data_IF_718334600811
#
_entry.id   IF_718334600811
#
_cell.length_a   1.000
_cell.length_b   1.000
_cell.length_c   1.000
_cell.angle_alpha   90.00
_cell.angle_beta   90.00
_cell.angle_gamma   90.00
#
_symmetry.space_group_name_H-M   'P 1'
#
loop_
_entity.id
_entity.type
_entity.pdbx_description
1 polymer ?
#
# COMPACT_ATOMS: atom_id res chain seq x y z
N UNK A 1 -4.53 -0.99 7.56
CA UNK A 1 -3.43 -0.05 7.88
C UNK A 1 -2.75 0.44 9.13
N UNK A 2 -3.81 0.39 10.51
CA UNK A 2 -3.46 0.84 11.98
C UNK A 2 -2.82 -0.44 12.39
N UNK A 3 -3.16 -1.76 12.40
CA UNK A 3 -2.81 -2.95 12.34
C UNK A 3 -1.25 -3.33 12.09
N UNK A 4 -0.65 -2.61 10.77
CA UNK A 4 0.64 -2.66 10.49
C UNK A 4 1.29 -1.67 10.99
N UNK A 5 0.36 -0.32 11.84
CA UNK A 5 1.16 0.61 11.97
C UNK A 5 1.84 0.40 13.43
N UNK A 6 0.65 -0.30 13.99
CA UNK A 6 0.73 -0.95 15.26
C UNK A 6 2.46 -1.80 15.68
N UNK A 7 2.32 -2.87 14.37
CA UNK A 7 3.52 -3.54 14.16
C UNK A 7 4.77 -2.96 13.80
N UNK A 8 4.39 -1.69 12.66
CA UNK A 8 6.22 -1.18 12.45
C UNK A 8 6.49 -0.13 14.09
N UNK A 9 5.08 0.32 15.04
CA UNK A 9 5.76 0.94 16.34
C UNK A 9 6.83 0.04 16.94
N UNK A 10 6.43 -1.41 17.47
CA UNK A 10 6.73 -2.05 17.93
C UNK A 10 7.92 -2.60 17.41
N UNK A 11 7.84 -2.94 16.46
CA UNK A 11 9.43 -3.50 15.49
C UNK A 11 10.46 -2.74 15.49
N UNK A 12 10.06 -1.27 15.85
CA UNK A 12 11.09 -0.22 15.19
C UNK A 12 12.29 -0.34 15.69
N UNK A 13 13.11 -0.95 17.01
CA UNK A 13 14.18 -0.94 17.25
C UNK A 13 14.70 -2.23 17.08
N UNK A 14 14.08 -3.34 16.21
CA UNK A 14 14.68 -4.36 15.67
C UNK A 14 15.45 -4.22 14.57
N UNK A 15 16.88 -4.59 14.89
CA UNK A 15 17.51 -4.20 13.19
C UNK A 15 17.60 -5.62 12.53
N UNK A 16 17.64 -6.11 11.85
CA UNK A 16 17.47 -7.07 10.97
C UNK A 16 18.27 -6.35 9.15
N UNK A 17 19.05 -7.70 8.94
CA UNK A 17 18.95 -7.67 7.66
C UNK A 17 18.42 -7.14 6.06
N UNK A 18 18.51 -5.89 5.82
CA UNK A 18 18.17 -5.63 4.43
C UNK A 18 17.96 -6.79 2.89
N UNK A 19 17.12 -7.01 2.39
CA UNK A 19 17.24 -7.72 1.27
C UNK A 19 16.54 -7.11 0.05
N UNK A 20 17.50 -7.06 -1.43
CA UNK A 20 17.24 -6.62 -2.45
C UNK A 20 17.39 -7.86 -3.39
N UNK A 21 16.51 -7.94 -4.45
CA UNK A 21 16.48 -8.77 -5.54
C UNK A 21 16.79 -10.49 -4.27
N UNK A 22 16.17 -10.28 -3.22
CA UNK A 22 16.57 -11.55 -2.42
C UNK A 22 17.67 -11.90 -2.02
N UNK A 23 18.67 -11.23 -2.19
CA UNK A 23 19.76 -11.46 -1.48
C UNK A 23 20.15 -10.32 -0.69
N UNK A 24 20.87 -10.80 0.36
CA UNK A 24 21.68 -9.84 1.70
C UNK A 24 21.56 -8.41 1.43
N UNK A 25 21.31 -7.66 1.84
CA UNK A 25 21.81 -6.17 1.61
C UNK A 25 22.28 -5.76 3.18
N UNK A 26 22.03 -4.16 3.25
CA UNK A 26 22.79 -3.41 4.28
C UNK A 26 21.34 -3.64 5.34
N UNK A 27 21.59 -3.26 6.86
CA UNK A 27 20.67 -3.31 7.74
C UNK A 27 19.69 -2.07 7.23
N UNK A 28 18.39 -2.72 8.45
CA UNK A 28 17.08 -1.94 8.60
C UNK A 28 16.67 -2.68 9.81
N UNK A 29 15.77 -1.55 10.19
CA UNK A 29 14.64 -2.17 11.04
C UNK A 29 13.72 -2.51 10.59
N UNK A 30 12.96 -4.14 11.42
CA UNK A 30 11.80 -4.80 10.89
C UNK A 30 10.43 -3.72 11.21
N UNK A 31 10.69 -3.31 11.73
CA UNK A 31 9.94 -1.03 11.48
C UNK A 31 9.83 -0.29 10.81
N UNK A 32 11.14 -0.40 9.95
CA UNK A 32 11.23 0.24 8.96
C UNK A 32 10.48 0.02 7.92
N UNK A 33 10.69 -1.60 7.64
CA UNK A 33 10.35 -2.00 6.64
C UNK A 33 9.10 -2.33 6.63
N UNK A 34 8.29 -2.29 7.77
CA UNK A 34 6.71 -2.02 8.00
C UNK A 34 6.37 -1.16 7.83
N UNK A 35 7.18 0.16 8.12
CA UNK A 35 6.62 1.63 7.50
C UNK A 35 6.38 1.90 5.94
N UNK A 36 7.17 1.01 4.94
CA UNK A 36 6.82 1.11 3.77
C UNK A 36 5.31 0.06 3.32
N UNK A 37 4.65 -1.00 4.34
CA UNK A 37 3.83 -1.16 3.76
C UNK A 37 2.74 -0.27 4.09
N UNK A 38 2.70 0.65 5.30
CA UNK A 38 2.06 1.31 6.09
C UNK A 38 2.15 2.90 4.81
N UNK A 39 2.84 3.13 4.43
CA UNK A 39 2.95 4.09 3.30
C UNK A 39 2.47 3.54 2.38
N UNK A 40 2.40 2.36 1.46
CA UNK A 40 2.09 1.58 0.57
C UNK A 40 0.38 2.00 0.82
N UNK A 41 -0.30 1.66 1.51
CA UNK A 41 -1.47 1.85 2.06
C UNK A 41 -2.20 3.19 2.15
N UNK A 42 -1.38 3.51 2.78
CA UNK A 42 -1.98 5.27 2.66
C UNK A 42 -1.90 5.86 1.36
N UNK A 43 -1.19 5.46 0.58
CA UNK A 43 -1.17 5.90 -0.87
C UNK A 43 -2.02 5.75 -1.50
N UNK A 44 -2.56 4.29 -1.55
CA UNK A 44 -3.72 3.96 -2.17
C UNK A 44 -5.04 4.03 -1.46
N UNK A 45 -4.82 4.23 -0.16
CA UNK A 45 -6.50 4.91 0.20
C UNK A 45 -6.39 6.72 -0.88
N UNK A 46 -5.44 7.23 -0.57
CA UNK A 46 -5.36 8.94 -1.13
C UNK A 46 -5.81 8.48 -2.79
N UNK A 47 -5.11 7.35 -3.42
CA UNK A 47 -5.95 7.31 -4.54
C UNK A 47 -7.38 7.06 -5.03
N UNK A 48 -7.61 6.29 -4.14
CA UNK A 48 -9.31 5.91 -3.98
C UNK A 48 -10.11 7.29 -3.86
N UNK A 49 -9.36 7.92 -2.57
CA UNK A 49 -10.59 9.23 -2.48
C UNK A 49 -10.06 10.26 -3.52
N UNK A 50 -9.29 10.31 -3.53
CA UNK A 50 -9.53 11.40 -4.87
C UNK A 50 -10.01 10.96 -6.33
N UNK A 51 -10.62 9.55 -6.30
CA UNK A 51 -11.49 8.94 -7.52
C UNK A 51 -12.67 8.88 -7.10
N UNK A 52 -13.46 9.06 -5.97
CA UNK A 52 -14.51 9.02 -5.38
C UNK A 52 -15.28 10.60 -6.62
N UNK A 53 -14.97 11.34 -6.43
CA UNK A 53 -15.79 12.49 -7.04
C UNK A 53 -15.97 12.07 -8.52
N UNK A 54 -15.50 11.03 -8.93
CA UNK A 54 -16.00 10.84 -10.84
C UNK A 54 -16.83 10.28 -10.38
N UNK A 55 -17.46 9.56 -9.70
CA UNK A 55 -18.91 8.74 -9.39
C UNK A 55 -19.96 9.46 -9.03
N UNK A 56 -19.70 10.96 -8.66
CA UNK A 56 -21.10 11.22 -8.52
C UNK A 56 -21.52 11.81 -9.77
N UNK A 57 -21.07 12.05 -10.22
CA UNK A 57 -22.12 12.53 -11.87
C UNK A 57 -23.10 11.76 -12.36
N UNK A 58 -24.23 11.61 -12.81
CA UNK A 58 -25.45 10.44 -12.71
C UNK A 58 -25.36 10.71 -14.17
N UNK A 59 -25.71 9.38 -14.90
CA UNK A 59 -26.63 9.82 -16.36
C UNK A 59 -27.91 9.81 -16.62
N UNK A 60 -28.82 10.23 -15.08
CA UNK A 60 -30.12 10.26 -15.11
C UNK A 60 -30.33 11.32 -16.13
N UNK A 61 -31.77 11.10 -16.35
CA UNK A 61 -32.70 12.43 -17.11
C UNK A 61 -31.94 12.06 -18.62
N UNK A 62 -30.79 11.44 -18.89
CA UNK A 62 -30.72 11.22 -20.36
C UNK A 62 -31.54 10.85 -21.57
N UNK A 63 -32.76 9.52 -20.63
CA UNK A 63 -33.50 8.78 -21.56
C UNK A 63 -32.66 8.32 -22.42
N UNK A 64 -33.25 8.04 -23.84
CA UNK A 64 -32.48 6.96 -24.88
C UNK A 64 -31.17 7.12 -25.31
N UNK A 65 -30.66 8.49 -25.53
CA UNK A 65 -29.60 8.81 -25.99
C UNK A 65 -29.19 10.24 -25.33
N UNK A 66 -29.22 10.81 -24.48
CA UNK A 66 -29.26 11.70 -23.44
C UNK A 66 -29.79 13.16 -23.98
N UNK A 67 -30.68 13.05 -24.87
CA UNK A 67 -31.37 14.39 -25.08
C UNK A 67 -32.49 14.79 -24.03
N UNK A 68 -33.02 13.92 -23.00
CA UNK A 68 -34.06 13.99 -22.11
C UNK A 68 -35.48 14.28 -22.58
N UNK A 69 -35.33 13.46 -24.08
CA UNK A 69 -36.82 13.37 -24.65
C UNK A 69 -38.22 12.57 -23.70
N UNK A 70 -38.82 13.40 -23.51
CA UNK A 70 -40.38 12.46 -22.96
C UNK A 70 -40.35 12.61 -21.03
N UNK A 71 -38.75 13.52 -20.61
CA UNK A 71 -38.77 13.52 -19.05
C UNK A 71 -39.42 15.26 -18.53
N UNK A 72 -39.77 15.47 -17.55
CA UNK A 72 -40.05 16.64 -17.10
C UNK A 72 -38.96 17.48 -16.93
N UNK A 73 -38.86 18.86 -17.07
CA UNK A 73 -37.82 19.81 -16.71
C UNK A 73 -36.98 20.08 -15.38
N UNK A 74 -35.52 19.23 -14.98
CA UNK A 74 -35.57 19.23 -13.82
C UNK A 74 -35.06 17.85 -13.06
N UNK A 75 -35.92 16.65 -13.87
CA UNK A 75 -35.93 15.74 -13.44
C UNK A 75 -34.87 14.83 -13.20
N UNK A 76 -33.79 14.98 -13.82
CA UNK A 76 -32.60 14.12 -13.32
C UNK A 76 -31.83 14.92 -12.68
N UNK A 77 -31.94 16.04 -12.19
CA UNK A 77 -31.56 17.45 -11.07
C UNK A 77 -32.27 16.68 -9.87
N UNK A 78 -33.43 16.27 -9.93
CA UNK A 78 -34.46 16.05 -8.91
C UNK A 78 -34.13 14.55 -8.44
N UNK A 79 -34.04 13.99 -9.11
CA UNK A 79 -33.65 12.08 -8.50
C UNK A 79 -32.25 12.35 -8.50
N UNK A 80 -31.17 13.37 -8.96
CA UNK A 80 -29.70 13.14 -8.29
C UNK A 80 -29.78 13.72 -6.63
N UNK A 81 -30.84 14.51 -6.29
CA UNK A 81 -30.80 15.25 -5.10
C UNK A 81 -31.44 13.96 -4.33
N UNK A 82 -32.58 13.83 -4.63
CA UNK A 82 -32.85 12.17 -4.33
C UNK A 82 -31.81 11.47 -3.06
N UNK A 83 -30.93 10.69 -4.25
CA UNK A 83 -30.10 10.16 -4.23
C UNK A 83 -29.48 10.83 -3.17
N UNK A 84 -28.83 12.32 -3.24
CA UNK A 84 -28.08 12.61 -2.36
C UNK A 84 -28.06 12.63 -1.13
N UNK A 85 -29.65 12.87 -0.81
CA UNK A 85 -30.48 12.83 0.83
C UNK A 85 -30.25 11.45 1.18
N UNK A 86 -30.56 10.39 0.54
CA UNK A 86 -30.64 9.33 0.84
C UNK A 86 -29.59 8.26 1.14
N UNK A 87 -28.77 8.84 0.62
CA UNK A 87 -27.61 7.91 0.81
C UNK A 87 -26.15 9.08 1.26
N UNK A 88 -26.09 10.37 1.89
CA UNK A 88 -25.09 11.60 2.35
C UNK A 88 -23.97 11.22 1.37
N UNK A 89 -24.02 11.10 -0.30
CA UNK A 89 -23.70 11.21 -1.14
C UNK A 89 -23.83 12.47 -2.02
N UNK A 90 -23.19 13.31 -2.72
CA UNK A 90 -23.02 14.56 -3.23
C UNK A 90 -23.05 14.02 -4.64
N UNK A 91 -24.22 13.33 -5.13
CA UNK A 91 -24.56 12.90 -6.69
C UNK A 91 -25.38 14.39 -6.94
N UNK A 92 -25.23 13.96 -8.56
CA UNK A 92 -25.51 15.60 -9.28
C UNK A 92 -25.72 14.77 -10.82
N UNK A 93 -26.53 15.25 -11.23
CA UNK A 93 -26.90 15.45 -12.85
C UNK A 93 -25.97 15.46 -13.68
N UNK A 94 -25.47 14.85 -14.38
CA UNK A 94 -24.22 14.56 -15.29
C UNK A 94 -24.51 15.93 -16.31
N UNK A 95 -23.58 16.84 -16.51
CA UNK A 95 -23.23 18.16 -17.51
C UNK A 95 -23.68 17.64 -18.60
N UNK A 96 -22.52 16.29 -19.13
CA UNK A 96 -22.98 16.04 -20.15
C UNK A 96 -23.64 14.27 -20.39
N UNK A 97 -24.81 14.33 -20.66
CA UNK A 97 -25.51 12.94 -20.51
C UNK A 97 -25.12 12.20 -21.90
N UNK A 98 -24.66 12.73 -23.07
CA UNK A 98 -24.19 11.86 -24.05
C UNK A 98 -22.92 11.04 -23.50
N UNK A 99 -21.76 11.11 -22.97
CA UNK A 99 -20.89 10.82 -22.35
C UNK A 99 -21.42 10.14 -21.17
N UNK A 100 -21.82 10.42 -20.51
CA UNK A 100 -22.56 9.78 -19.19
C UNK A 100 -23.29 8.35 -19.68
N UNK A 101 -24.30 8.18 -21.08
CA UNK A 101 -24.67 7.06 -20.81
C UNK A 101 -24.05 6.11 -21.85
N UNK A 102 -22.75 6.72 -22.88
CA UNK A 102 -21.97 6.12 -23.57
C UNK A 102 -20.66 5.47 -22.99
N UNK A 103 -20.13 6.17 -22.14
CA UNK A 103 -18.71 6.07 -21.65
C UNK A 103 -19.04 5.87 -19.92
N UNK A 104 -18.59 4.92 -19.82
CA UNK A 104 -17.87 4.16 -18.26
C UNK A 104 -16.84 4.96 -17.33
N UNK A 105 -16.19 5.88 -17.82
CA UNK A 105 -14.47 6.56 -17.88
C UNK A 105 -14.64 6.69 -15.69
N UNK A 106 -15.66 7.03 -15.77
CA UNK A 106 -15.50 6.98 -14.05
C UNK A 106 -15.26 5.84 -13.45
N UNK A 107 -16.19 5.09 -13.92
CA UNK A 107 -16.31 3.64 -13.28
C UNK A 107 -14.84 2.78 -13.62
N UNK A 108 -14.26 2.94 -14.94
CA UNK A 108 -13.02 2.53 -14.99
C UNK A 108 -12.21 3.29 -14.27
N UNK A 109 -11.94 4.24 -14.15
CA UNK A 109 -10.88 4.99 -13.76
C UNK A 109 -11.01 4.80 -12.00
N UNK A 110 -12.71 4.78 -11.19
CA UNK A 110 -11.93 3.76 -9.68
C UNK A 110 -12.00 2.64 -9.21
N UNK A 111 -12.02 1.98 -10.22
CA UNK A 111 -11.56 0.38 -10.94
C UNK A 111 -10.32 0.44 -10.86
N UNK A 112 -9.35 1.10 -11.46
CA UNK A 112 -8.12 1.62 -11.31
C UNK A 112 -7.30 1.88 -10.21
N UNK A 113 -8.30 2.34 -9.44
CA UNK A 113 -7.99 2.54 -7.96
C UNK A 113 -7.97 1.55 -6.99
N UNK A 114 -8.77 1.00 -7.40
CA UNK A 114 -8.67 -0.66 -6.59
C UNK A 114 -7.55 -1.06 -7.07
N UNK A 115 -7.29 -1.63 -7.96
CA UNK A 115 -5.91 -2.26 -8.85
C UNK A 115 -4.65 -1.79 -8.12
N UNK A 116 -4.69 -0.40 -7.81
CA UNK A 116 -3.26 0.22 -6.98
C UNK A 116 -3.40 -0.78 -5.66
N UNK A 117 -4.32 -0.28 -4.93
CA UNK A 117 -4.60 -1.28 -3.49
C UNK A 117 -3.97 -2.45 -3.84
N UNK A 118 -4.85 -3.18 -4.96
CA UNK A 118 -4.83 -4.51 -4.91
C UNK A 118 -3.41 -5.40 -5.00
N UNK A 119 -2.52 -4.27 -5.74
CA UNK A 119 -1.00 -4.38 -6.34
C UNK A 119 -0.08 -3.91 -4.80
N UNK A 120 -0.47 -3.04 -3.79
CA UNK A 120 -0.07 -3.03 -2.39
C UNK A 120 -0.19 -4.22 -1.85
N UNK A 121 -1.51 -4.68 -1.63
CA UNK A 121 -1.63 -5.69 -0.86
C UNK A 121 -0.93 -6.96 -1.17
N UNK A 122 -0.56 -7.01 -2.50
CA UNK A 122 -0.44 -8.51 -3.02
C UNK A 122 1.53 -8.67 -2.86
N UNK A 123 1.68 -7.64 -2.80
CA UNK A 123 3.12 -7.08 -2.06
C UNK A 123 3.44 -7.11 -0.77
N UNK A 124 2.55 -6.58 0.13
CA UNK A 124 2.52 -6.41 1.44
C UNK A 124 2.43 -8.18 1.85
N UNK A 125 1.12 -8.91 1.02
CA UNK A 125 1.06 -10.80 1.66
C UNK A 125 2.30 -11.25 1.47
N UNK A 126 2.99 -10.93 0.17
CA UNK A 126 4.33 -12.20 -0.04
C UNK A 126 5.38 -11.00 0.62
N UNK A 127 5.40 -10.46 1.04
CA UNK A 127 6.48 -10.31 2.01
C UNK A 127 6.31 -10.47 2.95
N UNK A 128 5.56 -10.99 3.45
CA UNK A 128 5.03 -11.29 5.10
C UNK A 128 5.08 -12.66 5.03
N UNK A 129 4.78 -13.63 3.92
CA UNK A 129 4.95 -14.82 3.67
C UNK A 129 5.90 -15.34 3.51
N UNK A 130 6.88 -14.45 3.30
CA UNK A 130 8.50 -14.56 2.93
C UNK A 130 9.27 -14.66 4.23
N UNK A 131 9.07 -13.36 4.83
CA UNK A 131 9.53 -13.67 6.32
C UNK A 131 9.27 -14.20 7.29
N UNK A 132 7.82 -15.05 7.04
CA UNK A 132 7.80 -15.88 7.51
C UNK A 132 7.57 -17.81 7.75
N UNK A 133 8.84 -17.15 6.54
CA UNK A 133 8.57 -18.71 5.70
C UNK A 133 10.05 -19.84 6.73
N UNK A 134 9.66 -20.97 6.48
CA UNK A 134 10.40 -22.06 7.00
C UNK A 134 9.49 -23.14 8.08
N UNK A 135 9.80 -22.44 9.42
CA UNK A 135 10.85 -21.64 10.24
C UNK A 135 12.05 -22.13 10.26
N UNK A 136 12.72 -23.25 9.95
CA UNK A 136 14.28 -23.39 10.38
C UNK A 136 14.94 -23.38 8.93
N UNK A 137 14.09 -23.80 7.90
CA UNK A 137 14.74 -23.72 5.89
C UNK A 137 14.17 -22.82 5.41
N UNK A 138 13.95 -22.09 6.30
CA UNK A 138 13.71 -20.77 5.09
C UNK A 138 13.84 -19.13 6.03
N UNK A 139 13.22 -17.76 5.76
CA UNK A 139 13.99 -16.56 6.55
C UNK A 139 13.46 -16.56 7.96
N UNK A 140 12.28 -17.25 8.12
CA UNK A 140 11.98 -17.14 9.77
C UNK A 140 12.04 -16.03 10.51
N UNK A 141 11.96 -14.66 9.91
CA UNK A 141 12.28 -13.43 11.03
C UNK A 141 10.99 -13.46 11.53
N UNK A 142 10.23 -13.53 10.98
CA UNK A 142 8.59 -13.34 11.83
C UNK A 142 7.92 -14.89 11.88
N UNK A 143 6.69 -14.64 13.16
CA UNK A 143 6.13 -15.61 13.26
C UNK A 143 4.67 -14.77 13.15
N UNK A 144 3.73 -15.80 12.15
CA UNK A 144 2.32 -15.37 11.79
C UNK A 144 1.14 -16.40 12.50
N UNK A 145 0.17 -15.86 13.41
CA UNK A 145 -0.89 -17.24 13.52
C UNK A 145 -1.01 -18.33 13.20
N UNK A 146 -1.22 -19.70 13.59
CA UNK A 146 -1.90 -20.94 13.36
C UNK A 146 -3.40 -20.48 13.26
N UNK A 147 -3.86 -20.27 12.19
CA UNK A 147 -5.49 -20.65 12.32
C UNK A 147 -5.94 -21.77 11.79
N UNK A 148 -5.49 -22.83 11.28
CA UNK A 148 -5.90 -24.00 11.06
C UNK A 148 -4.82 -24.76 10.67
N UNK A 149 -5.09 -26.28 10.63
CA UNK A 149 -4.23 -28.07 10.80
C UNK A 149 -3.03 -27.41 9.39
N UNK A 150 -2.40 -26.75 9.11
CA UNK A 150 -1.16 -26.88 8.03
C UNK A 150 -1.11 -27.89 7.01
N UNK A 151 -1.10 -29.36 7.97
CA UNK A 151 -1.39 -30.33 7.38
C UNK A 151 -1.78 -31.70 7.51
N UNK A 152 -2.20 -32.28 7.22
CA UNK A 152 -2.57 -33.86 7.21
C UNK A 152 -1.24 -34.89 7.87
N UNK A 153 -0.59 -34.44 7.13
CA UNK A 153 0.92 -35.64 6.68
C UNK A 153 2.13 -35.06 7.55
N UNK A 154 2.03 -34.21 7.81
CA UNK A 154 3.17 -33.00 8.50
C UNK A 154 3.15 -32.16 9.81
N UNK A 155 2.75 -32.56 10.93
CA UNK A 155 2.08 -32.57 12.31
C UNK A 155 3.38 -30.89 12.68
N UNK A 156 2.39 -29.87 13.12
CA UNK A 156 2.81 -29.06 13.71
C UNK A 156 3.43 -27.86 11.91
N UNK A 157 2.95 -28.21 11.02
CA UNK A 157 3.51 -26.97 9.45
C UNK A 157 2.45 -25.81 9.60
N UNK A 158 2.53 -24.88 9.56
CA UNK A 158 1.80 -23.71 9.83
C UNK A 158 1.97 -23.00 8.41
N UNK A 159 0.90 -23.18 7.21
CA UNK A 159 0.46 -22.48 6.10
C UNK A 159 0.38 -20.97 6.68
N UNK A 160 1.09 -20.30 5.34
CA UNK A 160 0.56 -18.37 5.31
C UNK A 160 -0.36 -18.50 4.67
N UNK A 161 -1.66 -19.25 4.88
CA UNK A 161 -2.87 -19.60 3.92
C UNK A 161 -3.55 -17.70 3.74
N UNK A 162 -3.92 -17.21 5.10
CA UNK A 162 -4.31 -15.72 4.64
C UNK A 162 -3.46 -14.86 3.71
N UNK A 163 -2.43 -14.70 3.95
CA UNK A 163 -1.39 -14.21 3.05
C UNK A 163 -1.54 -14.63 1.35
N UNK A 164 -1.77 -16.21 1.14
CA UNK A 164 -2.36 -16.79 0.06
C UNK A 164 -3.68 -16.41 -0.15
N UNK A 165 -4.63 -16.45 0.14
CA UNK A 165 -6.12 -16.03 0.07
C UNK A 165 -6.09 -14.54 -0.50
N UNK A 166 -5.33 -13.39 0.03
CA UNK A 166 -5.51 -12.45 -0.11
C UNK A 166 -4.45 -11.92 -1.35
N UNK A 167 -3.58 -12.99 -1.68
CA UNK A 167 -2.83 -12.70 -2.62
C UNK A 167 -3.93 -12.84 -4.07
N UNK A 168 -4.49 -14.14 -4.21
CA UNK A 168 -5.53 -14.52 -5.08
C UNK A 168 -6.74 -13.56 -5.15
N UNK A 169 -6.43 -12.95 -3.99
CA UNK A 169 -7.95 -11.52 -4.21
C UNK A 169 -7.38 -11.14 -5.09
N UNK A 170 -6.18 -10.38 -4.70
CA UNK A 170 -5.77 -9.62 -5.11
C UNK A 170 -5.51 -9.48 -7.30
N UNK A 171 -5.49 -11.05 -7.25
CA UNK A 171 -4.90 -11.63 -9.01
C UNK A 171 -5.92 -11.06 -9.31
N UNK A 172 -7.30 -11.73 -8.89
CA UNK A 172 -8.83 -11.55 -9.32
C UNK A 172 -9.52 -10.19 -9.51
N UNK A 173 -8.95 -9.60 -8.80
CA UNK A 173 -8.93 -7.77 -8.86
C UNK A 173 -8.66 -7.36 -10.21
N UNK A 174 -7.10 -7.83 -10.18
CA UNK A 174 -6.49 -7.02 -11.19
C UNK A 174 -6.86 -7.87 -12.30
N UNK A 175 -7.39 -9.15 -12.79
CA UNK A 175 -8.16 -9.29 -14.01
C UNK A 175 -9.11 -8.87 -13.83
N UNK A 176 -10.23 -8.63 -12.96
CA UNK A 176 -11.38 -7.56 -13.04
C UNK A 176 -11.12 -6.02 -13.73
N UNK A 177 -9.75 -6.05 -13.44
CA UNK A 177 -9.71 -4.34 -14.28
C UNK A 177 -9.71 -4.46 -15.50
N UNK A 178 -9.20 -5.52 -15.78
CA UNK A 178 -8.67 -5.60 -17.56
C UNK A 178 -10.54 -6.05 -17.97
N UNK A 179 -11.19 -6.62 -17.85
CA UNK A 179 -12.31 -6.41 -18.05
C UNK A 179 -13.23 -5.39 -18.19
N UNK A 180 -12.82 -4.63 -17.30
CA UNK A 180 -13.64 -3.51 -16.88
C UNK A 180 -13.50 -2.20 -17.49
N UNK A 181 -11.87 -2.33 -17.40
CA UNK A 181 -11.39 -0.87 -19.07
C UNK A 181 -11.90 -1.83 -21.00
N UNK A 182 -11.72 -2.85 -21.06
CA UNK A 182 -12.21 -3.48 -22.18
C UNK A 182 -13.51 -3.28 -22.17
N UNK A 183 -14.70 -4.03 -21.45
CA UNK A 183 -16.04 -3.27 -21.08
C UNK A 183 -16.09 -1.83 -21.50
N UNK A 184 -15.37 -1.40 -20.46
CA UNK A 184 -15.90 0.51 -20.62
C UNK A 184 -15.62 0.80 -21.83
N UNK A 185 -14.48 0.69 -22.73
CA UNK A 185 -14.11 1.27 -24.08
C UNK A 185 -15.11 0.52 -25.12
N UNK A 186 -15.95 -0.46 -24.91
CA UNK A 186 -16.97 -1.29 -26.37
C UNK A 186 -18.34 -0.55 -25.75
N UNK A 187 -18.24 0.67 -25.76
CA UNK A 187 -19.76 1.90 -26.19
C UNK A 187 -19.24 1.50 -27.50
N UNK A 188 -20.95 2.34 -27.97
CA UNK A 188 -20.96 2.31 -29.85
C UNK A 188 -22.33 3.67 -29.58
N UNK A 189 -21.76 4.59 -30.37
CA UNK A 189 -22.53 5.96 -30.29
C UNK A 189 -23.21 6.13 -28.66
N UNK A 190 -24.43 6.27 -28.43
CA UNK A 190 -24.60 6.80 -27.33
C UNK A 190 -25.41 5.63 -26.23
N UNK A 191 -24.73 4.35 -26.63
CA UNK A 191 -25.00 3.57 -25.44
C UNK A 191 -24.09 2.70 -25.11
N UNK A 192 -23.18 2.28 -23.80
CA UNK A 192 -22.06 1.53 -23.21
C UNK A 192 -23.14 0.52 -23.03
N UNK A 193 -23.42 -0.78 -23.72
CA UNK A 193 -24.38 -1.92 -23.45
C UNK A 193 -23.40 -3.11 -22.27
N UNK A 194 -22.05 -2.80 -22.04
CA UNK A 194 -21.33 -3.63 -21.11
C UNK A 194 -21.64 -3.15 -19.85
N UNK A 195 -22.54 -2.37 -19.12
CA UNK A 195 -22.59 -2.11 -18.17
C UNK A 195 -22.96 -3.49 -17.00
N UNK A 196 -23.98 -4.17 -17.24
CA UNK A 196 -24.12 -5.73 -16.11
C UNK A 196 -22.47 -5.69 -15.73
N UNK A 197 -21.58 -6.62 -17.08
CA UNK A 197 -20.69 -6.82 -16.43
C UNK A 197 -19.44 -6.17 -15.59
N UNK A 198 -19.62 -4.54 -16.04
CA UNK A 198 -18.49 -3.84 -15.68
C UNK A 198 -19.14 -3.71 -13.98
N UNK A 199 -20.51 -3.75 -13.45
CA UNK A 199 -20.98 -3.64 -12.27
C UNK A 199 -20.35 -5.10 -11.48
N UNK A 200 -20.80 -6.03 -12.04
CA UNK A 200 -20.44 -7.18 -11.60
C UNK A 200 -19.14 -6.99 -11.05
N UNK A 201 -18.25 -6.73 -12.08
CA UNK A 201 -16.85 -7.00 -11.70
C UNK A 201 -16.45 -5.97 -10.92
N UNK A 202 -16.91 -4.76 -10.81
CA UNK A 202 -16.55 -3.98 -10.18
C UNK A 202 -17.49 -4.22 -8.94
N UNK A 203 -18.55 -4.51 -8.72
CA UNK A 203 -19.01 -4.90 -6.93
C UNK A 203 -18.03 -6.04 -6.38
N UNK A 204 -17.90 -6.86 -7.17
CA UNK A 204 -16.89 -8.28 -6.72
C UNK A 204 -16.33 -8.07 -6.45
N UNK A 205 -14.88 -6.97 -6.69
CA UNK A 205 -13.62 -6.30 -6.40
C UNK A 205 -13.62 -5.83 -5.29
N UNK A 206 -14.51 -5.00 -4.65
CA UNK A 206 -15.31 -4.39 -3.84
C UNK A 206 -15.14 -5.11 -2.88
N UNK A 207 -16.35 -6.10 -2.73
CA UNK A 207 -16.58 -7.20 -1.88
C UNK A 207 -15.46 -8.21 -1.61
N UNK A 208 -14.57 -8.42 -2.22
CA UNK A 208 -13.32 -9.79 -2.07
C UNK A 208 -12.23 -8.74 -1.68
N UNK A 209 -11.88 -7.48 -1.73
CA UNK A 209 -10.90 -6.51 -1.11
C UNK A 209 -11.52 -5.91 0.84
N UNK A 210 -12.35 -5.96 0.70
CA UNK A 210 -12.87 -5.82 1.69
C UNK A 210 -13.20 -6.91 2.64
N UNK A 211 -13.89 -8.19 2.64
CA UNK A 211 -13.48 -9.31 2.82
C UNK A 211 -12.04 -9.80 3.60
N UNK A 212 -11.13 -9.90 2.81
CA UNK A 212 -9.75 -10.25 2.52
C UNK A 212 -9.13 -10.00 3.47
N UNK A 213 -8.67 -8.07 2.95
CA UNK A 213 -8.36 -7.57 4.13
C UNK A 213 -8.70 -7.35 5.41
N UNK A 214 -10.12 -7.27 5.99
CA UNK A 214 -10.21 -8.09 7.30
C UNK A 214 -9.87 -9.36 7.60
N UNK A 215 -10.32 -10.19 7.07
CA UNK A 215 -9.40 -11.91 7.61
C UNK A 215 -8.20 -11.47 7.44
N UNK A 216 -7.19 -10.81 6.37
CA UNK A 216 -5.89 -10.60 6.49
C UNK A 216 -5.56 -9.99 8.24
N UNK A 217 -6.16 -8.67 8.25
CA UNK A 217 -6.23 -8.18 9.61
C UNK A 217 -6.27 -8.88 10.19
N UNK A 218 -7.04 -9.44 10.80
CA UNK A 218 -7.44 -10.19 12.07
C UNK A 218 -6.70 -11.68 12.38
N UNK A 219 -6.43 -12.32 11.11
CA UNK A 219 -5.74 -13.53 11.32
C UNK A 219 -4.58 -13.98 10.69
N UNK A 220 -3.73 -12.59 10.83
CA UNK A 220 -2.45 -12.42 10.27
C UNK A 220 -1.86 -11.16 11.05
N UNK A 221 -2.08 -9.87 10.56
CA UNK A 221 -0.95 -8.99 11.05
C UNK A 221 -1.35 -8.94 12.33
N UNK A 222 -2.48 -8.94 12.82
CA UNK A 222 -2.28 -8.59 14.88
C UNK A 222 -1.35 -9.79 15.50
N UNK A 223 -1.64 -10.60 14.80
CA UNK A 223 -1.15 -11.48 15.37
C UNK A 223 1.01 -11.90 14.87
N UNK A 224 1.04 -10.95 14.22
CA UNK A 224 2.90 -10.93 13.65
C UNK A 224 3.69 -11.11 15.36
N UNK A 225 4.15 -11.67 15.46
CA UNK A 225 5.53 -11.54 15.94
C UNK A 225 6.99 -11.58 15.29
N UNK A 226 7.73 -11.04 15.89
CA UNK A 226 9.38 -10.68 15.38
C UNK A 226 9.66 -12.05 16.02
N UNK A 227 10.67 -13.31 15.37
CA UNK A 227 11.40 -13.66 15.47
C UNK A 227 12.92 -12.84 16.29
N UNK A 228 13.28 -12.47 16.98
CA UNK A 228 14.44 -11.96 17.06
C UNK A 228 15.67 -13.06 17.34
N UNK A 229 15.62 -13.70 17.58
CA UNK A 229 16.42 -14.59 17.68
C UNK A 229 17.04 -14.80 16.40
N UNK A 230 16.32 -15.50 15.15
CA UNK A 230 16.66 -15.76 14.31
C UNK A 230 17.16 -14.89 13.63
N UNK A 231 16.13 -13.19 13.57
CA UNK A 231 16.67 -12.49 13.23
C UNK A 231 17.95 -11.85 13.36
N UNK A 232 18.72 -11.94 14.49
CA UNK A 232 20.13 -11.89 14.97
C UNK A 232 21.09 -12.65 14.79
N UNK A 233 20.83 -14.34 14.27
CA UNK A 233 21.41 -15.12 13.22
C UNK A 233 21.70 -14.66 12.28
N UNK A 234 20.45 -14.20 11.45
CA UNK A 234 20.72 -13.96 10.24
C UNK A 234 21.99 -12.64 9.90
N UNK A 235 21.76 -11.57 10.83
CA UNK A 235 22.38 -10.49 10.59
C UNK A 235 23.74 -10.33 10.78
N UNK A 236 24.35 -11.42 11.66
CA UNK A 236 25.28 -12.20 12.69
C UNK A 236 26.12 -12.43 11.72
N UNK A 237 25.82 -13.20 10.32
CA UNK A 237 26.61 -14.45 9.55
C UNK A 237 26.09 -13.08 8.01
N UNK A 238 25.76 -11.78 7.73
CA UNK A 238 25.63 -11.37 7.06
C UNK A 238 26.96 -10.63 6.52
N UNK A 239 27.60 -10.99 4.86
CA UNK A 239 28.65 -10.35 4.44
C UNK A 239 28.42 -8.92 4.24
N UNK A 240 27.51 -7.98 4.26
CA UNK A 240 27.14 -6.66 3.79
C UNK A 240 27.14 -6.19 4.83
N UNK A 241 27.24 -6.70 6.27
CA UNK A 241 27.64 -5.40 7.24
C UNK A 241 29.53 -4.96 6.68
N UNK A 242 30.38 -5.38 5.81
CA UNK A 242 31.26 -4.87 5.68
C UNK A 242 31.28 -3.76 5.21
N UNK A 243 29.88 -3.39 4.53
CA UNK A 243 29.64 -1.79 4.37
C UNK A 243 29.97 -0.69 4.60
N UNK A 244 30.06 -1.11 6.46
CA UNK A 244 30.92 0.02 7.82
C UNK A 244 32.03 -0.08 7.36
N UNK A 245 32.87 -0.82 6.72
CA UNK A 245 34.24 -0.38 6.43
C UNK A 245 34.98 0.00 5.97
N UNK A 246 34.03 0.30 4.99
CA UNK A 246 34.43 0.97 3.50
C UNK A 246 34.87 2.30 3.88
N UNK A 247 34.31 3.30 4.34
CA UNK A 247 35.01 4.74 4.76
C UNK A 247 35.92 5.04 5.61
N UNK A 248 36.21 3.48 6.34
CA UNK A 248 37.93 3.33 6.42
C UNK A 248 39.13 2.69 6.01
N UNK A 249 38.80 1.79 5.35
CA UNK A 249 39.91 0.87 4.28
C UNK A 249 39.61 1.11 3.21
N UNK A 250 38.18 1.80 2.49
CA UNK A 250 38.25 1.41 1.23
C UNK A 250 37.48 0.85 0.89
N UNK A 251 36.69 0.52 -0.70
CA UNK A 251 35.76 -0.18 -1.02
C UNK A 251 36.71 -1.30 -1.21
N UNK A 252 38.09 -1.52 -2.27
CA UNK A 252 38.65 -2.62 -2.55
C UNK A 252 39.00 -3.72 -1.71
N UNK A 253 39.62 -3.21 -0.08
CA UNK A 253 39.69 -4.06 0.60
C UNK A 253 38.73 -4.61 1.40
N UNK A 254 37.77 -3.84 1.70
CA UNK A 254 36.53 -4.40 2.11
C UNK A 254 35.67 -5.17 1.09
N UNK A 255 36.06 -5.23 -0.30
CA UNK A 255 35.36 -6.33 -0.82
C UNK A 255 36.33 -7.66 -0.68
N UNK A 256 37.75 -7.21 -0.70
CA UNK A 256 38.14 -8.84 -0.42
C UNK A 256 37.91 -9.32 1.03
N UNK A 257 37.92 -8.48 2.34
CA UNK A 257 36.92 -9.29 3.18
C UNK A 257 35.78 -9.95 3.07
N UNK A 258 34.81 -9.32 2.51
CA UNK A 258 33.83 -10.25 2.22
C UNK A 258 33.85 -11.16 1.25
N UNK A 259 34.62 -11.38 0.64
CA UNK A 259 35.02 -12.53 -0.72
C UNK A 259 36.07 -13.42 0.13
N UNK A 260 36.66 -13.37 1.08
CA UNK A 260 37.26 -14.39 1.57
C UNK A 260 36.46 -15.05 2.75
N UNK A 261 35.65 -14.23 3.29
CA UNK A 261 34.65 -14.92 4.50
C UNK A 261 33.72 -15.33 4.10
N UNK A 262 33.55 -15.49 2.59
CA UNK A 262 32.43 -16.15 2.08
C UNK A 262 33.24 -17.10 1.46
N UNK A 263 34.14 -17.13 0.76
CA UNK A 263 34.95 -18.68 -0.01
C UNK A 263 35.45 -19.45 1.38
N UNK A 264 36.02 -18.96 2.57
CA UNK A 264 36.91 -19.86 3.35
C UNK A 264 35.17 -19.97 5.20
N UNK A 265 34.26 -19.46 4.79
CA UNK A 265 32.80 -20.07 5.36
C UNK A 265 33.51 -19.25 6.48
N UNK A 266 33.91 -18.42 7.34
CA UNK A 266 34.44 -17.96 8.14
C UNK A 266 33.59 -16.14 8.27
N UNK A 267 33.69 -15.95 9.74
CA UNK A 267 33.00 -14.58 9.76
C UNK A 267 33.26 -13.29 9.23
N UNK A 268 32.67 -12.38 9.06
CA UNK A 268 33.55 -10.94 8.79
C UNK A 268 34.45 -10.48 9.20
N UNK A 269 34.29 -10.90 10.56
CA UNK A 269 35.28 -10.46 11.93
C UNK A 269 36.79 -11.35 11.68
N UNK A 270 36.35 -12.63 11.32
CA UNK A 270 37.92 -13.42 11.32
C UNK A 270 38.94 -13.06 10.23
N UNK A 271 37.33 -12.90 8.91
CA UNK A 271 38.45 -12.60 7.85
C UNK A 271 39.37 -10.82 7.50
N UNK A 272 38.47 -9.87 8.57
CA UNK A 272 38.85 -9.02 8.84
C UNK A 272 40.08 -8.83 9.46
N UNK A 273 40.31 -9.59 10.61
CA UNK A 273 41.69 -9.46 11.16
C UNK A 273 42.79 -10.25 10.55
N UNK A 274 42.28 -11.66 9.77
CA UNK A 274 43.23 -12.28 9.05
C UNK A 274 43.83 -11.53 7.59
N UNK A 275 43.44 -9.99 7.69
CA UNK A 275 43.51 -9.20 6.60
C UNK A 275 44.20 -7.84 7.22
N UNK A 276 44.58 -8.11 8.17
CA UNK A 276 45.02 -7.12 9.29
C UNK A 276 44.11 -5.63 9.62
N UNK A 277 43.09 -5.91 10.28
CA UNK A 277 42.19 -5.47 10.34
C UNK A 277 42.27 -5.53 11.67
N UNK A 278 42.43 -3.96 12.61
CA UNK A 278 42.26 -4.42 13.81
C UNK A 278 40.94 -4.78 14.51
N UNK A 279 40.81 -6.06 15.49
CA UNK A 279 39.82 -6.48 15.92
C UNK A 279 38.92 -4.89 16.67
N UNK A 280 39.68 -4.53 17.68
CA UNK A 280 38.79 -3.06 18.51
C UNK A 280 37.84 -2.07 17.35
N UNK A 281 38.80 -2.03 16.29
CA UNK A 281 38.40 -1.21 15.06
C UNK A 281 37.21 -1.75 14.32
N UNK A 282 37.28 -3.00 14.02
CA UNK A 282 36.33 -3.74 13.25
C UNK A 282 35.09 -3.57 14.24
N UNK A 283 35.24 -4.11 15.27
CA UNK A 283 33.71 -3.42 16.31
C UNK A 283 33.43 -2.49 16.54
N UNK A 284 34.09 -1.49 16.34
CA UNK A 284 33.96 -0.17 16.80
C UNK A 284 33.16 0.70 15.35
N UNK A 285 33.61 -0.19 13.96
CA UNK A 285 33.11 0.18 13.18
C UNK A 285 31.95 -0.60 12.10
N UNK A 286 31.92 -1.58 12.44
CA UNK A 286 30.70 -2.67 12.19
C UNK A 286 29.49 -2.60 13.24
N UNK A 287 29.28 -1.81 13.14
CA UNK A 287 27.58 -1.14 13.93
C UNK A 287 26.28 -1.77 13.22
N UNK A 288 25.71 -2.07 13.43
CA UNK A 288 24.49 -2.60 12.82
C UNK A 288 23.40 -1.68 12.88
N UNK A 289 23.51 -1.41 14.23
CA UNK A 289 22.50 -0.77 14.80
C UNK A 289 22.94 1.03 14.24
N UNK A 290 23.45 1.19 13.74
CA UNK A 290 24.37 2.92 12.95
C UNK A 290 24.31 2.75 12.32
N UNK A 291 23.73 1.65 11.39
CA UNK A 291 23.46 1.51 9.64
C UNK A 291 22.34 2.06 9.15
N UNK A 292 21.23 2.01 9.97
CA UNK A 292 19.98 2.10 9.99
C UNK A 292 19.32 3.47 9.48
N UNK A 293 20.38 4.60 10.03
CA UNK A 293 20.06 5.86 9.03
C UNK A 293 19.08 6.53 10.71
N UNK A 294 20.01 7.64 10.58
CA UNK A 294 19.50 8.53 12.56
C UNK A 294 17.91 9.26 11.82
N UNK A 295 17.58 9.35 10.89
CA UNK A 295 16.48 10.29 10.59
C UNK A 295 14.96 9.76 11.15
N UNK A 296 15.04 8.49 11.04
CA UNK A 296 13.24 7.86 10.79
C UNK A 296 12.90 7.28 12.54
N UNK A 297 14.25 6.85 13.36
CA UNK A 297 13.50 6.72 14.68
C UNK A 297 13.09 8.11 15.50
N UNK A 298 13.36 9.38 14.98
CA UNK A 298 12.84 10.54 15.34
C UNK A 298 11.07 10.36 15.21
N UNK A 299 11.05 9.89 14.23
CA UNK A 299 9.45 10.33 13.30
C UNK A 299 8.36 9.66 14.08
N UNK A 300 8.93 8.34 14.66
CA UNK A 300 8.05 7.59 15.40
C UNK A 300 7.02 8.14 16.75
N UNK A 301 8.29 9.17 17.29
CA UNK A 301 7.59 9.25 18.26
C UNK A 301 6.74 10.98 18.23
N UNK A 302 7.10 11.57 17.06
CA UNK A 302 6.59 12.98 16.35
C UNK A 302 4.94 12.99 15.99
N UNK A 303 4.69 11.70 15.20
CA UNK A 303 3.68 11.76 14.39
C UNK A 303 2.68 11.53 15.77
N UNK A 304 3.07 10.73 16.56
CA UNK A 304 1.57 11.05 17.63
C UNK A 304 1.09 11.87 18.13
N UNK A 305 1.65 13.13 18.13
CA UNK A 305 1.03 14.27 18.69
C UNK A 305 0.15 15.48 17.24
N UNK A 306 0.17 14.91 16.49
CA UNK A 306 -0.28 15.69 15.65
C UNK A 306 -2.04 15.30 14.73
N UNK A 307 -2.34 14.38 15.57
CA UNK A 307 -3.70 13.30 15.55
C UNK A 307 -4.67 13.81 15.35
N UNK A 308 -5.18 15.46 16.28
CA UNK A 308 -5.81 15.82 17.27
C UNK A 308 -6.14 17.25 17.04
N UNK A 309 -6.61 18.09 16.28
CA UNK A 309 -7.13 19.15 16.18
C UNK A 309 -7.48 19.35 14.41
N UNK A 310 -8.48 18.88 14.20
CA UNK A 310 -9.32 19.39 13.27
C UNK A 310 -10.73 20.06 14.07
N UNK A 311 -10.62 20.88 15.02
CA UNK A 311 -11.77 21.70 15.64
C UNK A 311 -12.05 22.74 14.74
N UNK A 312 -13.38 22.92 14.79
CA UNK A 312 -14.31 23.48 13.82
C UNK A 312 -13.44 25.07 13.98
N UNK A 313 -13.32 25.76 12.95
CA UNK A 313 -13.40 27.15 12.46
C UNK A 313 -14.52 28.08 11.53
N UNK A 314 -15.97 27.95 12.01
CA UNK A 314 -16.70 28.91 11.09
C UNK A 314 -16.14 30.01 10.91
N UNK A 315 -15.94 30.17 9.48
CA UNK A 315 -15.30 31.99 9.25
C UNK A 315 -16.45 32.42 8.23
N UNK A 316 -16.91 33.30 9.35
CA UNK A 316 -18.24 34.21 8.89
C UNK A 316 -17.57 34.96 7.75
N UNK A 317 -17.90 34.96 6.55
CA UNK A 317 -17.83 35.85 5.32
C UNK A 317 -19.08 36.68 5.56
N UNK A 318 -18.55 38.18 5.55
CA UNK A 318 -19.68 39.29 5.45
C UNK A 318 -19.35 39.81 4.05
N UNK A 319 -20.37 39.65 3.56
CA UNK A 319 -20.62 40.81 2.15
C UNK A 319 -20.46 41.98 2.26
N UNK A 320 -19.66 43.04 2.01
CA UNK A 320 -19.75 44.08 1.59
C UNK A 320 -19.86 44.35 0.20
N UNK A 321 -21.19 45.06 0.09
CA UNK A 321 -21.44 46.05 -0.79
C UNK A 321 -21.34 47.63 -1.21
N UNK A 322 -20.68 47.72 -2.35
CA UNK A 322 -20.38 49.09 -2.50
C UNK A 322 -19.60 49.40 -3.78
N UNK A 323 -19.99 50.15 -4.84
CA UNK A 323 -20.94 50.86 -5.39
C UNK A 323 -20.35 51.21 -6.48
N UNK A 324 -21.16 51.57 -7.50
CA UNK A 324 -21.34 52.45 -8.76
C UNK A 324 -19.87 53.32 -8.95
N UNK A 325 -19.15 52.75 -10.24
CA UNK A 325 -19.61 54.52 -11.42
C UNK A 325 -19.22 53.78 -12.70
N UNK A 326 -19.83 54.40 -13.09
CA UNK A 326 -19.98 54.99 -14.94
C UNK A 326 -18.82 55.33 -15.64
N UNK A 327 -18.42 54.84 -17.03
CA UNK A 327 -18.05 55.78 -17.69
C UNK A 327 -17.04 54.69 -18.87
N UNK A 328 -17.62 54.42 -20.35
CA UNK A 328 -17.72 55.33 -21.40
C UNK A 328 -17.17 55.05 -22.92
N UNK A 329 -17.97 54.70 -23.82
CA UNK A 329 -17.33 55.04 -25.03
C UNK A 329 -16.22 54.59 -25.98
N UNK A 330 -16.49 53.69 -27.10
CA UNK A 330 -15.40 54.03 -27.88
C UNK A 330 -14.76 52.66 -28.39
N UNK A 331 -14.84 52.10 -29.26
CA UNK A 331 -14.35 52.02 -30.79
C UNK A 331 -14.92 50.08 -31.33
#
# INVERSE_FOLDING_TARGET
>A
HDSLRERQIEFAGIVKIGRTHLQDATPLTLGQEFSGYVAQLSQARSVITACLPCLYPLAIGGTAVGTGLNTPPGFGELVAEVLSQSHAMPFVSAPNKFAALAACDAIVAAHASLKVLAVALHKIANDIRWLASGPRSGIGEIRIPENEPGSSIMPGKVNPTQCEALMMVCCQVMANDVAISLAGGSGNFELNVSRPLIAHAFLQSIRLLADSMRSFEVHCVRGIKADEARIRELLSRSLMLVTALSPHIGYDRAAEIARRAHVEGITLRDAAIALKVDAEDFDRWVRPDQMVGSAMVANASATLMDGDSTGASQGHVEMSTSGMARHGQHH
#
